data_IF_696926763324
#
_entry.id   IF_696926763324
#
_cell.length_a   1.000
_cell.length_b   1.000
_cell.length_c   1.000
_cell.angle_alpha   90.00
_cell.angle_beta   90.00
_cell.angle_gamma   90.00
#
_symmetry.space_group_name_H-M   'P 1'
#
loop_
_entity.id
_entity.type
_entity.pdbx_description
1 polymer ?
#
# COMPACT_ATOMS: atom_id res chain seq x y z
N UNK A 1 -3.82 23.97 -53.37
CA UNK A 1 -3.90 25.12 -52.29
C UNK A 1 -2.90 26.23 -52.63
N UNK A 2 -1.62 26.31 -52.76
CA UNK A 2 -0.96 26.72 -53.50
C UNK A 2 -1.42 27.63 -55.09
N UNK A 3 -1.85 26.77 -56.02
CA UNK A 3 -2.07 27.10 -57.50
C UNK A 3 -3.34 28.27 -56.86
N UNK A 4 -4.15 27.85 -56.44
CA UNK A 4 -5.63 28.61 -55.84
C UNK A 4 -5.58 30.08 -55.03
N UNK A 5 -4.48 29.83 -54.38
CA UNK A 5 -4.19 31.47 -53.29
C UNK A 5 -3.68 31.94 -54.19
N UNK A 6 -2.51 31.55 -55.14
CA UNK A 6 -1.59 32.59 -56.56
C UNK A 6 -2.80 33.23 -57.46
N UNK A 7 -3.61 31.90 -58.32
CA UNK A 7 -5.18 32.73 -58.48
C UNK A 7 -5.61 33.45 -58.08
N UNK A 8 -6.09 33.60 -56.65
CA UNK A 8 -6.81 34.40 -56.23
C UNK A 8 -5.91 35.73 -55.92
N UNK A 9 -4.36 35.65 -55.72
CA UNK A 9 -4.03 37.10 -55.22
C UNK A 9 -3.70 37.72 -56.50
N UNK A 10 -3.52 37.16 -57.78
CA UNK A 10 -3.69 37.60 -59.27
C UNK A 10 -4.62 38.45 -59.47
N UNK A 11 -5.68 37.60 -59.35
CA UNK A 11 -7.02 38.07 -59.42
C UNK A 11 -7.68 39.60 -58.31
N UNK A 12 -6.97 39.39 -57.45
CA UNK A 12 -7.33 40.29 -56.47
C UNK A 12 -6.36 41.77 -56.33
N UNK A 13 -4.99 41.37 -57.59
CA UNK A 13 -4.40 42.50 -58.07
C UNK A 13 -4.98 43.08 -58.85
N UNK A 14 -5.00 42.71 -60.02
CA UNK A 14 -6.14 42.65 -60.93
C UNK A 14 -6.81 43.46 -60.86
N UNK A 15 -7.65 43.61 -59.80
CA UNK A 15 -9.16 44.23 -59.61
C UNK A 15 -9.19 45.48 -59.40
N UNK A 16 -7.73 45.82 -57.99
CA UNK A 16 -7.33 47.11 -57.48
C UNK A 16 -6.51 47.95 -58.06
N UNK A 17 -6.08 47.22 -59.85
CA UNK A 17 -5.41 48.35 -60.12
C UNK A 17 -6.50 49.12 -61.55
N UNK A 18 -7.16 47.76 -61.72
CA UNK A 18 -8.24 48.40 -62.97
C UNK A 18 -9.39 49.17 -61.91
N UNK A 19 -9.73 49.68 -60.14
CA UNK A 19 -10.31 49.96 -59.67
C UNK A 19 -9.95 51.20 -59.70
N UNK A 20 -8.30 51.15 -59.25
CA UNK A 20 -7.40 52.51 -59.38
C UNK A 20 -7.72 53.17 -60.65
N UNK A 21 -7.19 52.72 -61.73
CA UNK A 21 -7.43 53.46 -63.00
C UNK A 21 -8.91 53.56 -63.26
N UNK A 22 -9.76 53.22 -63.39
CA UNK A 22 -11.36 53.38 -63.13
C UNK A 22 -11.63 55.19 -62.38
N UNK A 23 -11.07 55.11 -61.30
CA UNK A 23 -10.90 56.25 -60.74
C UNK A 23 -10.22 57.34 -60.51
N UNK A 24 -9.23 57.49 -61.35
CA UNK A 24 -8.51 58.28 -61.75
C UNK A 24 -8.92 58.58 -63.34
N UNK A 25 -9.33 57.62 -63.68
CA UNK A 25 -10.43 58.41 -64.65
C UNK A 25 -11.53 59.40 -64.81
N UNK A 26 -12.40 58.95 -63.80
CA UNK A 26 -13.20 59.64 -63.31
C UNK A 26 -12.95 60.88 -62.82
N UNK A 27 -11.67 60.88 -62.09
CA UNK A 27 -11.78 62.17 -61.36
C UNK A 27 -11.06 62.93 -62.98
N UNK A 28 -10.08 62.73 -63.83
CA UNK A 28 -9.69 63.60 -65.18
C UNK A 28 -11.15 64.01 -65.76
N UNK A 29 -12.13 63.00 -65.77
CA UNK A 29 -13.59 63.53 -66.31
C UNK A 29 -13.94 64.48 -65.53
N UNK A 30 -14.18 64.92 -64.39
CA UNK A 30 -15.02 66.13 -63.57
C UNK A 30 -13.74 66.89 -64.02
N UNK A 31 -12.42 66.96 -64.27
CA UNK A 31 -11.28 68.12 -64.07
C UNK A 31 -11.46 68.03 -65.80
N UNK A 32 -12.11 67.20 -66.78
CA UNK A 32 -12.56 68.31 -68.00
C UNK A 32 -13.41 68.42 -68.39
N UNK A 33 -14.45 67.91 -67.54
CA UNK A 33 -15.99 68.99 -67.63
C UNK A 33 -15.94 70.23 -67.00
N UNK A 34 -14.92 70.26 -66.25
CA UNK A 34 -15.14 71.86 -65.62
C UNK A 34 -14.23 72.78 -66.93
N UNK A 35 -13.26 72.51 -67.74
CA UNK A 35 -12.67 72.59 -68.62
C UNK A 35 -13.17 73.13 -69.96
N UNK A 36 -13.90 74.42 -69.75
CA UNK A 36 -14.55 74.62 -71.37
C UNK A 36 -13.96 74.95 -72.33
N UNK A 37 -13.70 74.12 -73.71
CA UNK A 37 -13.34 73.56 -74.81
C UNK A 37 -13.26 73.31 -76.00
N UNK A 38 -13.95 73.65 -77.09
CA UNK A 38 -14.51 73.16 -78.23
C UNK A 38 -13.45 71.17 -78.63
N UNK A 39 -12.12 71.78 -78.16
CA UNK A 39 -11.35 70.62 -78.05
C UNK A 39 -11.84 69.15 -76.76
N UNK A 40 -12.49 69.68 -75.97
CA UNK A 40 -12.37 68.82 -74.86
C UNK A 40 -13.64 67.80 -74.42
N UNK A 41 -14.52 68.18 -75.50
CA UNK A 41 -15.69 67.45 -76.33
C UNK A 41 -15.46 65.85 -76.60
N UNK A 42 -14.38 66.15 -77.57
CA UNK A 42 -14.11 64.86 -77.75
C UNK A 42 -13.09 64.00 -77.21
N UNK A 43 -12.27 64.53 -76.27
CA UNK A 43 -11.17 64.22 -75.18
C UNK A 43 -12.35 63.40 -74.14
N UNK A 44 -13.40 64.05 -73.52
CA UNK A 44 -14.24 63.68 -72.78
C UNK A 44 -14.97 62.35 -73.16
N UNK A 45 -15.60 62.24 -74.59
CA UNK A 45 -16.20 61.17 -74.97
C UNK A 45 -14.99 59.92 -75.00
N UNK A 46 -14.26 60.20 -75.66
CA UNK A 46 -12.85 59.07 -75.50
C UNK A 46 -12.39 58.71 -74.04
N UNK A 47 -12.35 59.89 -73.29
CA UNK A 47 -12.08 59.31 -71.60
C UNK A 47 -13.52 58.81 -70.88
N UNK A 48 -14.88 59.02 -71.15
CA UNK A 48 -15.83 58.19 -71.06
C UNK A 48 -15.85 57.13 -71.17
N UNK A 49 -15.17 56.45 -72.77
CA UNK A 49 -15.41 55.50 -73.47
C UNK A 49 -14.40 54.80 -72.75
N UNK A 50 -13.04 55.03 -72.48
CA UNK A 50 -12.07 54.46 -71.55
C UNK A 50 -12.19 54.04 -69.90
N UNK A 51 -13.08 55.08 -69.42
CA UNK A 51 -13.70 55.13 -68.14
C UNK A 51 -14.67 53.53 -68.08
N UNK A 52 -15.80 53.61 -69.12
CA UNK A 52 -17.12 52.52 -69.20
C UNK A 52 -15.98 51.36 -69.34
N UNK A 53 -15.05 51.59 -70.71
CA UNK A 53 -14.33 50.02 -70.76
C UNK A 53 -13.35 49.53 -69.18
N UNK A 54 -12.89 50.50 -68.46
CA UNK A 54 -12.10 49.90 -67.03
C UNK A 54 -12.72 49.58 -66.69
N UNK A 55 -14.46 50.21 -66.34
CA UNK A 55 -15.41 49.63 -64.98
C UNK A 55 -16.30 47.72 -65.82
N UNK A 56 -15.94 47.78 -67.05
CA UNK A 56 -16.31 46.48 -67.56
C UNK A 56 -15.25 45.75 -66.90
N UNK A 57 -14.08 46.18 -67.33
CA UNK A 57 -12.56 45.00 -66.86
C UNK A 57 -13.09 44.84 -65.11
N UNK A 58 -13.50 45.99 -64.25
CA UNK A 58 -13.50 46.12 -63.15
C UNK A 58 -14.55 44.85 -62.79
N UNK A 59 -15.79 44.98 -63.35
CA UNK A 59 -16.78 44.00 -63.22
C UNK A 59 -16.06 42.71 -63.60
N UNK A 60 -15.38 42.45 -64.42
CA UNK A 60 -14.85 40.78 -64.53
C UNK A 60 -13.79 40.62 -63.75
N UNK A 61 -13.27 41.33 -63.31
CA UNK A 61 -12.49 40.90 -62.13
C UNK A 61 -12.71 40.31 -60.99
N UNK A 62 -14.37 41.29 -60.32
CA UNK A 62 -14.99 41.23 -59.74
C UNK A 62 -15.47 39.89 -59.60
N UNK A 63 -16.47 39.37 -60.65
CA UNK A 63 -17.15 38.23 -60.88
C UNK A 63 -15.88 37.09 -60.86
N UNK A 64 -14.72 37.42 -61.30
CA UNK A 64 -13.55 35.94 -61.28
C UNK A 64 -13.40 36.19 -59.41
N UNK A 65 -13.41 37.42 -58.49
CA UNK A 65 -13.02 36.82 -57.41
C UNK A 65 -14.02 36.43 -56.85
N UNK A 66 -15.77 36.67 -57.23
CA UNK A 66 -17.00 35.90 -56.92
C UNK A 66 -16.59 34.12 -57.25
N UNK A 67 -16.26 34.16 -58.33
CA UNK A 67 -15.95 32.68 -58.36
C UNK A 67 -15.10 31.98 -58.06
N UNK A 68 -13.89 32.47 -57.59
CA UNK A 68 -13.02 31.68 -56.39
C UNK A 68 -13.28 31.83 -55.21
N UNK A 69 -14.62 32.52 -55.07
CA UNK A 69 -15.34 32.67 -53.38
C UNK A 69 -16.22 31.37 -53.34
N UNK A 70 -16.45 30.89 -54.47
CA UNK A 70 -17.55 29.70 -54.97
C UNK A 70 -16.62 28.21 -54.80
N UNK A 71 -15.91 29.07 -55.34
CA UNK A 71 -14.56 28.06 -55.08
C UNK A 71 -13.99 26.88 -53.93
N UNK A 72 -13.67 28.50 -53.04
CA UNK A 72 -13.49 28.22 -51.57
C UNK A 72 -14.50 27.75 -50.96
N UNK A 73 -15.76 27.83 -51.18
CA UNK A 73 -16.94 27.35 -50.40
C UNK A 73 -17.19 25.67 -51.11
N UNK A 74 -17.12 25.23 -52.45
CA UNK A 74 -17.20 24.21 -52.66
C UNK A 74 -15.74 23.18 -52.25
N UNK A 75 -14.58 24.25 -51.64
CA UNK A 75 -13.39 23.37 -51.69
C UNK A 75 -13.48 22.26 -50.95
N UNK A 76 -12.69 20.92 -50.87
CA UNK A 76 -12.85 19.54 -49.68
C UNK A 76 -11.93 20.13 -48.57
N UNK A 77 -12.54 19.53 -47.39
CA UNK A 77 -12.51 19.97 -46.18
C UNK A 77 -11.17 19.09 -46.19
N UNK A 78 -10.04 19.51 -45.69
CA UNK A 78 -9.02 18.74 -45.37
C UNK A 78 -8.65 19.43 -43.89
N UNK A 79 -7.35 18.79 -43.52
CA UNK A 79 -6.58 18.88 -42.86
C UNK A 79 -5.92 20.67 -42.32
N UNK A 80 -5.78 21.36 -43.31
CA UNK A 80 -5.71 22.34 -43.32
C UNK A 80 -6.42 23.38 -43.42
N UNK A 81 -7.91 22.98 -43.84
CA UNK A 81 -9.02 23.95 -44.01
C UNK A 81 -9.83 23.36 -42.31
N UNK A 82 -10.02 22.20 -42.20
CA UNK A 82 -10.53 22.24 -40.62
C UNK A 82 -10.61 22.67 -39.51
N UNK A 83 -9.43 22.78 -39.18
CA UNK A 83 -8.98 23.33 -37.74
C UNK A 83 -7.59 24.01 -38.07
N UNK A 84 -7.29 24.71 -37.16
CA UNK A 84 -5.65 25.25 -36.90
C UNK A 84 -5.55 24.49 -35.08
N UNK A 85 -4.02 24.09 -35.32
CA UNK A 85 -3.30 24.39 -34.16
C UNK A 85 -3.62 25.14 -33.04
N UNK A 86 -4.59 25.03 -31.98
CA UNK A 86 -4.82 25.87 -31.18
C UNK A 86 -4.15 25.88 -29.91
N UNK A 87 -3.69 24.84 -29.44
CA UNK A 87 -2.82 24.50 -28.18
C UNK A 87 -1.92 23.07 -28.28
N UNK A 88 -0.78 23.27 -28.45
CA UNK A 88 0.12 21.88 -28.51
C UNK A 88 0.76 22.18 -27.85
N UNK A 89 0.99 21.22 -26.63
CA UNK A 89 2.11 21.36 -25.36
C UNK A 89 2.18 19.66 -24.83
N UNK A 90 3.23 18.91 -25.46
CA UNK A 90 3.74 17.73 -24.97
C UNK A 90 4.41 17.85 -23.59
N UNK A 91 3.85 16.51 -22.87
CA UNK A 91 5.28 16.66 -21.44
C UNK A 91 5.11 14.92 -21.58
N UNK A 92 6.79 15.03 -21.47
CA UNK A 92 7.88 13.51 -21.60
C UNK A 92 7.67 13.20 -19.95
N UNK A 93 7.51 12.64 -19.08
CA UNK A 93 7.40 12.16 -17.68
C UNK A 93 8.90 11.62 -17.45
N UNK A 94 9.76 12.10 -18.25
CA UNK A 94 11.41 12.22 -16.96
C UNK A 94 11.32 12.11 -15.94
N UNK A 95 11.22 10.57 -15.76
CA UNK A 95 11.23 10.48 -14.34
C UNK A 95 12.58 11.57 -13.25
N UNK A 96 12.51 12.38 -11.63
CA UNK A 96 13.27 12.73 -11.05
C UNK A 96 14.16 11.48 -11.35
N UNK A 97 15.93 12.02 -11.19
CA UNK A 97 16.97 11.28 -10.68
C UNK A 97 16.83 10.58 -9.61
N UNK A 98 16.89 9.22 -9.20
CA UNK A 98 16.74 8.15 -8.52
C UNK A 98 17.03 9.30 -7.02
N UNK A 99 15.92 9.26 -5.74
CA UNK A 99 16.25 9.62 -4.80
C UNK A 99 16.59 9.00 -3.99
N UNK A 100 17.70 9.22 -3.56
CA UNK A 100 18.61 8.27 -1.96
C UNK A 100 17.77 7.59 -1.67
N UNK A 101 18.31 6.38 -1.40
CA UNK A 101 17.84 5.58 -0.35
C UNK A 101 17.30 6.30 0.71
N UNK A 102 15.37 5.74 1.00
CA UNK A 102 14.82 6.09 2.23
C UNK A 102 15.50 5.84 3.57
N UNK A 103 16.08 7.19 4.13
CA UNK A 103 16.32 6.23 5.83
C UNK A 103 15.61 4.98 6.18
N UNK A 104 16.04 4.16 7.11
CA UNK A 104 15.39 3.52 7.80
C UNK A 104 13.91 3.97 8.58
N UNK A 105 14.02 5.26 8.93
CA UNK A 105 13.10 5.58 10.07
C UNK A 105 11.76 6.01 9.47
N UNK A 106 12.26 6.08 8.16
CA UNK A 106 11.27 6.89 6.86
C UNK A 106 10.16 5.60 6.49
N UNK A 107 11.24 4.30 6.34
CA UNK A 107 10.95 3.24 5.96
C UNK A 107 9.71 2.51 7.06
N UNK A 108 10.42 2.86 8.30
CA UNK A 108 9.49 2.41 9.30
C UNK A 108 8.07 2.76 9.91
N UNK A 109 8.38 4.31 9.70
CA UNK A 109 7.02 5.09 9.58
C UNK A 109 5.97 4.73 8.37
N UNK A 110 6.58 4.92 7.43
CA UNK A 110 5.83 4.31 6.12
C UNK A 110 5.51 3.11 6.27
N UNK A 111 6.16 1.90 6.98
CA UNK A 111 5.05 0.49 7.07
C UNK A 111 4.06 0.81 8.09
N UNK A 112 4.25 1.74 8.98
CA UNK A 112 3.25 1.00 10.30
C UNK A 112 2.00 2.07 9.33
N UNK A 113 2.06 3.25 9.07
CA UNK A 113 1.06 3.95 8.15
C UNK A 113 0.39 3.00 7.07
N UNK A 114 1.01 2.14 6.37
CA UNK A 114 0.84 1.61 5.24
C UNK A 114 -0.07 0.38 5.43
N UNK A 115 0.54 -0.42 6.26
CA UNK A 115 -0.29 -1.86 7.32
C UNK A 115 -1.93 -1.16 7.82
N UNK A 116 -1.69 -0.09 8.66
CA UNK A 116 -2.90 0.48 9.38
C UNK A 116 -3.99 0.92 8.71
N UNK A 117 -3.22 1.31 6.72
CA UNK A 117 -4.23 1.91 6.15
C UNK A 117 -5.02 0.59 5.14
N UNK A 118 -3.80 -0.37 5.00
CA UNK A 118 -4.05 -1.24 3.79
C UNK A 118 -4.38 -2.46 5.08
N UNK A 119 -4.46 -2.85 6.00
CA UNK A 119 -4.79 -4.27 6.87
C UNK A 119 -5.09 -5.22 6.16
N UNK A 120 -6.87 -4.34 5.85
CA UNK A 120 -7.73 -5.49 5.39
C UNK A 120 -7.77 -6.13 4.15
N UNK A 121 -6.75 -5.11 3.52
CA UNK A 121 -6.57 -5.78 1.91
C UNK A 121 -5.40 -6.61 1.81
N UNK A 122 -4.58 -6.38 2.86
CA UNK A 122 -3.01 -7.22 2.89
C UNK A 122 -3.92 -8.78 3.23
N UNK A 123 -4.68 -8.51 4.52
CA UNK A 123 -5.65 -9.71 4.77
C UNK A 123 -5.95 -10.57 3.89
N UNK A 124 -6.89 -9.87 2.93
CA UNK A 124 -7.43 -10.22 2.32
C UNK A 124 -7.22 -11.30 0.95
N UNK A 125 -5.95 -10.39 0.44
CA UNK A 125 -4.77 -11.43 -0.21
C UNK A 125 -4.76 -12.41 0.18
N UNK A 126 -3.75 -12.24 1.34
CA UNK A 126 -3.59 -13.41 2.20
C UNK A 126 -4.34 -14.69 2.67
N UNK A 127 -5.46 -14.65 2.67
CA UNK A 127 -6.51 -15.48 2.02
C UNK A 127 -6.62 -16.09 1.06
N UNK A 128 -6.55 -15.89 -0.37
CA UNK A 128 -6.87 -16.20 -1.61
C UNK A 128 -5.75 -17.40 -2.06
N UNK A 129 -6.07 -18.27 -2.74
CA UNK A 129 -5.04 -19.15 -3.01
C UNK A 129 -4.97 -19.35 -4.32
N UNK A 130 -6.19 -19.23 -5.39
CA UNK A 130 -5.80 -19.84 -6.68
C UNK A 130 -5.48 -18.38 -7.38
N UNK A 131 -4.08 -18.79 -8.43
CA UNK A 131 -3.23 -17.51 -9.20
C UNK A 131 -4.18 -16.51 -9.81
N UNK A 132 -5.27 -17.00 -10.53
CA UNK A 132 -6.15 -16.24 -11.42
C UNK A 132 -6.71 -14.82 -10.40
N UNK A 133 -7.52 -15.56 -9.01
CA UNK A 133 -7.68 -14.50 -7.94
C UNK A 133 -6.53 -13.39 -7.84
N UNK A 134 -5.48 -14.15 -7.00
CA UNK A 134 -4.68 -13.52 -6.54
C UNK A 134 -3.82 -12.76 -7.48
N UNK A 135 -3.46 -12.80 -8.72
CA UNK A 135 -3.10 -12.23 -10.03
C UNK A 135 -4.28 -10.67 -9.98
N UNK A 136 -5.78 -11.32 -10.44
CA UNK A 136 -6.65 -10.30 -10.24
C UNK A 136 -6.53 -9.25 -8.85
N UNK A 137 -6.88 -9.38 -7.78
CA UNK A 137 -6.70 -8.91 -7.05
C UNK A 137 -5.02 -7.85 -6.69
N UNK A 138 -4.25 -8.35 -6.89
CA UNK A 138 -3.43 -7.68 -6.92
C UNK A 138 -2.87 -6.45 -8.15
N UNK A 139 -3.92 -6.81 -9.24
CA UNK A 139 -4.34 -5.77 -10.31
C UNK A 139 -5.22 -4.58 -9.95
N UNK A 140 -6.24 -5.29 -8.68
CA UNK A 140 -7.10 -4.20 -8.74
C UNK A 140 -6.14 -3.61 -7.36
N UNK A 141 -5.83 -3.67 -6.69
CA UNK A 141 -4.73 -3.05 -5.59
C UNK A 141 -3.30 -3.25 -5.61
N UNK A 142 -2.63 -2.79 -6.61
CA UNK A 142 -1.28 -2.96 -7.08
C UNK A 142 -0.19 -2.10 -6.13
N UNK A 143 -0.78 -1.28 -5.18
CA UNK A 143 0.17 -0.81 -3.97
C UNK A 143 0.22 -1.79 -3.13
N UNK A 144 -0.38 -2.87 -3.21
CA UNK A 144 0.20 -3.87 -2.01
C UNK A 144 1.49 -4.68 -3.01
N UNK A 145 1.86 -4.71 -4.02
CA UNK A 145 3.22 -5.68 -4.07
C UNK A 145 4.08 -4.65 -3.98
N UNK A 146 4.63 -5.05 -2.56
CA UNK A 146 5.82 -4.41 -2.09
C UNK A 146 6.19 -5.18 -0.84
N UNK A 147 7.51 -4.75 -0.05
CA UNK A 147 8.02 -5.32 0.85
C UNK A 147 7.11 -5.41 2.49
N UNK A 148 6.09 -3.80 2.73
CA UNK A 148 5.90 -3.87 4.03
C UNK A 148 4.41 -5.11 3.89
N UNK A 149 3.78 -5.20 2.73
CA UNK A 149 3.06 -5.91 2.99
C UNK A 149 3.15 -7.74 2.67
N UNK A 150 4.57 -8.19 2.33
CA UNK A 150 4.66 -9.56 2.33
C UNK A 150 5.61 -9.60 4.29
N UNK A 151 6.62 -8.55 5.01
CA UNK A 151 6.66 -8.58 6.30
C UNK A 151 5.43 -8.32 7.00
N UNK A 152 4.05 -7.56 6.71
CA UNK A 152 2.92 -7.88 7.56
C UNK A 152 2.65 -9.43 7.59
N UNK A 153 2.32 -9.99 6.95
CA UNK A 153 2.61 -11.49 6.14
C UNK A 153 3.00 -12.31 7.33
N UNK A 154 4.22 -12.09 6.77
CA UNK A 154 5.24 -13.24 7.43
C UNK A 154 4.63 -12.77 9.53
N UNK A 155 4.23 -11.42 9.80
CA UNK A 155 3.56 -11.33 11.19
C UNK A 155 2.51 -12.01 11.83
N UNK A 156 1.58 -11.90 10.73
CA UNK A 156 0.42 -12.56 10.75
C UNK A 156 0.11 -14.19 10.89
N UNK A 157 1.39 -14.89 10.37
CA UNK A 157 1.29 -15.80 9.91
C UNK A 157 1.83 -16.53 11.18
N UNK A 158 2.74 -16.07 11.86
CA UNK A 158 3.12 -16.08 13.28
C UNK A 158 1.94 -16.02 14.10
N UNK A 159 1.55 -14.84 14.20
CA UNK A 159 -0.11 -14.38 15.37
C UNK A 159 -0.78 -16.19 15.20
N UNK A 160 -1.09 -16.29 14.32
CA UNK A 160 -2.25 -17.09 13.52
C UNK A 160 -1.90 -18.27 13.96
N UNK A 161 -0.47 -18.78 14.37
CA UNK A 161 0.33 -19.80 14.38
C UNK A 161 0.60 -19.94 16.31
N UNK A 162 0.79 -18.80 17.10
CA UNK A 162 0.36 -18.91 18.61
C UNK A 162 -1.10 -19.17 18.57
N UNK A 163 -1.97 -18.20 18.13
CA UNK A 163 -3.59 -18.44 18.12
C UNK A 163 -4.31 -19.73 17.75
N UNK A 164 -3.20 -20.71 17.54
CA UNK A 164 -3.60 -21.79 17.17
C UNK A 164 -4.31 -22.59 16.01
N UNK A 165 -4.60 -21.20 15.26
CA UNK A 165 -5.04 -21.17 13.76
C UNK A 165 -4.51 -21.66 12.53
N UNK A 166 -3.55 -22.77 12.85
CA UNK A 166 -2.49 -23.34 11.94
C UNK A 166 -3.43 -23.53 10.41
N UNK A 167 -4.36 -23.97 10.23
CA UNK A 167 -4.76 -24.05 9.07
C UNK A 167 -5.06 -22.99 8.11
N UNK A 168 -5.46 -21.72 8.52
CA UNK A 168 -5.25 -20.22 8.13
C UNK A 168 -3.71 -19.75 7.93
N UNK A 169 -3.08 -20.22 9.14
CA UNK A 169 -1.56 -19.70 8.76
C UNK A 169 -0.97 -20.58 8.00
N UNK A 170 -1.23 -21.51 7.00
CA UNK A 170 -0.81 -22.58 5.98
C UNK A 170 -1.23 -21.98 4.95
N UNK A 171 -2.04 -21.12 4.69
CA UNK A 171 -3.05 -20.13 3.43
C UNK A 171 -2.45 -19.01 3.48
N UNK A 172 -2.43 -18.80 4.37
CA UNK A 172 -1.33 -17.40 4.53
C UNK A 172 0.21 -17.42 4.21
N UNK A 173 0.84 -18.12 4.55
CA UNK A 173 2.15 -18.58 4.44
C UNK A 173 2.00 -18.66 3.18
N UNK A 174 1.49 -19.74 1.79
CA UNK A 174 1.28 -19.55 0.73
C UNK A 174 1.48 -18.25 -0.09
N UNK A 175 0.63 -17.56 0.55
CA UNK A 175 0.77 -16.07 -0.26
C UNK A 175 1.59 -15.05 0.56
N UNK A 176 2.26 -15.46 1.41
CA UNK A 176 3.42 -14.51 1.69
C UNK A 176 5.03 -14.89 1.07
N UNK A 177 4.47 -16.21 0.47
CA UNK A 177 5.42 -17.26 -0.45
C UNK A 177 5.64 -16.60 -2.10
N UNK A 178 4.56 -16.54 -2.48
CA UNK A 178 3.86 -15.79 -3.63
C UNK A 178 4.12 -14.48 -3.24
N UNK A 179 3.87 -13.48 -2.39
CA UNK A 179 4.72 -12.10 -2.43
C UNK A 179 6.26 -11.93 -2.47
N UNK A 180 6.80 -12.86 -1.87
CA UNK A 180 8.33 -12.79 -1.62
C UNK A 180 8.97 -13.20 -3.11
N UNK A 181 8.34 -13.90 -3.77
CA UNK A 181 8.65 -14.29 -4.97
C UNK A 181 8.42 -13.23 -6.32
N UNK A 182 7.94 -12.43 -6.29
CA UNK A 182 7.09 -11.14 -6.88
C UNK A 182 8.18 -10.37 -6.09
N UNK A 183 8.75 -10.40 -5.31
CA UNK A 183 10.10 -8.67 -5.09
C UNK A 183 10.71 -9.51 -5.48
N UNK A 184 11.58 -10.96 -5.36
CA UNK A 184 12.73 -11.70 -5.78
C UNK A 184 12.77 -11.63 -7.22
N UNK A 185 11.78 -12.01 -7.94
CA UNK A 185 11.90 -11.71 -9.53
C UNK A 185 12.15 -10.31 -9.60
N UNK A 186 11.04 -9.16 -9.44
CA UNK A 186 11.87 -7.92 -9.37
C UNK A 186 13.02 -7.63 -9.19
N UNK A 187 13.59 -7.98 -8.11
CA UNK A 187 14.85 -7.86 -7.80
C UNK A 187 15.91 -8.38 -8.61
N UNK A 188 15.80 -9.07 -9.10
CA UNK A 188 16.54 -9.95 -10.17
C UNK A 188 16.50 -9.53 -11.46
N UNK A 189 15.26 -8.74 -11.95
CA UNK A 189 15.25 -8.06 -13.22
C UNK A 189 15.14 -6.45 -12.85
N UNK A 190 15.60 -6.52 -12.04
CA UNK A 190 16.00 -4.60 -11.26
C UNK A 190 14.90 -3.55 -12.15
N UNK A 191 13.72 -3.94 -11.78
CA UNK A 191 12.63 -3.51 -12.05
C UNK A 191 11.27 -3.15 -10.48
N UNK A 192 10.34 -2.32 -10.53
CA UNK A 192 9.86 -2.04 -9.77
C UNK A 192 8.70 -3.81 -9.96
N UNK A 193 8.62 -4.03 -8.49
CA UNK A 193 7.29 -5.15 -8.37
C UNK A 193 6.38 -4.77 -8.88
N UNK A 194 5.91 -3.62 -8.83
CA UNK A 194 4.47 -3.41 -9.23
C UNK A 194 4.21 -3.48 -11.27
N UNK A 195 5.85 -3.25 -11.51
CA UNK A 195 5.47 -3.50 -13.10
C UNK A 195 5.95 -5.02 -13.82
N UNK A 196 5.94 -5.93 -12.35
CA UNK A 196 6.44 -7.24 -13.28
C UNK A 196 5.86 -8.69 -12.50
N UNK A 197 4.46 -7.72 -11.28
CA UNK A 197 4.30 -9.17 -10.87
C UNK A 197 3.60 -10.12 -11.56
N UNK A 198 2.60 -9.43 -12.49
CA UNK A 198 2.52 -10.68 -13.81
C UNK A 198 2.42 -11.45 -13.95
N UNK A 199 4.00 -10.83 -14.23
CA UNK A 199 4.83 -12.22 -14.96
C UNK A 199 5.34 -12.82 -13.99
N UNK A 200 5.75 -13.10 -12.94
CA UNK A 200 5.66 -14.29 -11.87
C UNK A 200 4.35 -15.14 -12.09
N UNK A 201 3.01 -14.54 -11.87
CA UNK A 201 1.89 -15.02 -12.34
C UNK A 201 2.14 -16.39 -14.04
N UNK A 202 2.48 -15.12 -14.88
CA UNK A 202 2.40 -16.07 -15.71
C UNK A 202 3.36 -17.37 -15.98
N UNK A 203 4.56 -16.86 -15.36
CA UNK A 203 5.85 -18.11 -15.25
C UNK A 203 5.28 -19.51 -14.31
N UNK A 204 4.65 -18.96 -12.87
CA UNK A 204 4.13 -20.05 -12.11
C UNK A 204 3.06 -21.16 -12.91
N UNK A 205 2.05 -20.59 -13.66
CA UNK A 205 1.24 -21.25 -14.43
C UNK A 205 2.03 -22.09 -15.24
N UNK A 206 2.60 -21.68 -15.96
CA UNK A 206 3.24 -22.45 -17.02
C UNK A 206 5.19 -22.94 -16.76
N UNK A 207 5.72 -23.34 -15.68
CA UNK A 207 6.36 -23.52 -14.70
C UNK A 207 6.23 -25.29 -14.77
N UNK A 208 7.66 -25.26 -14.91
CA UNK A 208 8.17 -26.87 -14.93
C UNK A 208 7.62 -27.33 -13.91
N UNK A 209 7.81 -29.11 -13.48
CA UNK A 209 7.61 -29.69 -11.96
C UNK A 209 8.42 -29.19 -10.99
N UNK A 210 9.49 -29.40 -11.65
CA UNK A 210 11.33 -28.82 -10.76
C UNK A 210 10.71 -27.25 -10.12
N UNK A 211 10.42 -26.39 -11.01
CA UNK A 211 10.10 -25.25 -10.48
C UNK A 211 9.15 -24.97 -8.98
N UNK A 212 8.23 -26.10 -9.37
CA UNK A 212 6.62 -25.82 -8.19
C UNK A 212 7.12 -26.70 -6.92
N UNK A 213 7.92 -27.80 -7.33
CA UNK A 213 8.65 -27.96 -6.50
C UNK A 213 9.75 -27.28 -5.50
N UNK A 214 10.33 -26.31 -6.43
CA UNK A 214 11.30 -25.21 -4.95
C UNK A 214 10.31 -24.35 -4.55
N UNK A 215 9.42 -24.40 -5.15
CA UNK A 215 8.55 -23.28 -4.44
C UNK A 215 7.63 -24.12 -3.54
N UNK A 216 7.53 -25.22 -3.56
CA UNK A 216 7.09 -25.70 -2.54
C UNK A 216 8.11 -26.17 -0.97
N UNK A 217 8.91 -26.47 -1.52
CA UNK A 217 9.93 -26.79 -0.59
C UNK A 217 10.48 -25.30 0.27
N UNK A 218 10.17 -23.72 -0.59
CA UNK A 218 10.32 -22.64 0.31
C UNK A 218 9.17 -22.18 0.98
N UNK A 219 8.10 -23.22 0.62
CA UNK A 219 6.82 -22.87 1.44
C UNK A 219 6.69 -23.53 2.64
N UNK A 220 7.34 -25.08 2.33
CA UNK A 220 7.61 -25.80 4.05
C UNK A 220 8.28 -25.30 4.96
N UNK A 221 9.50 -25.18 4.25
CA UNK A 221 10.44 -24.18 4.77
C UNK A 221 10.26 -22.87 5.38
N UNK A 222 9.36 -22.36 5.06
CA UNK A 222 8.72 -20.68 5.90
C UNK A 222 7.46 -21.57 6.52
N UNK A 223 6.84 -22.20 6.62
CA UNK A 223 5.98 -22.51 7.68
C UNK A 223 6.90 -23.63 8.55
N UNK A 224 8.13 -24.39 8.64
CA UNK A 224 8.91 -24.54 9.73
C UNK A 224 9.34 -23.52 10.58
N UNK A 225 10.10 -22.85 9.62
CA UNK A 225 10.57 -21.18 10.31
C UNK A 225 9.18 -20.59 11.32
N UNK A 226 7.69 -20.06 10.60
CA UNK A 226 7.11 -19.81 11.30
C UNK A 226 6.55 -20.46 12.45
N UNK A 227 6.58 -21.83 12.42
CA UNK A 227 6.26 -22.57 13.82
C UNK A 227 7.79 -22.68 14.93
N UNK A 228 8.66 -22.44 14.22
CA UNK A 228 10.09 -22.34 14.90
C UNK A 228 9.55 -20.88 15.99
N UNK A 229 9.43 -19.97 14.99
CA UNK A 229 9.43 -18.76 15.68
C UNK A 229 7.91 -18.27 16.65
N UNK A 230 7.13 -19.12 16.50
CA UNK A 230 5.62 -19.43 17.40
C UNK A 230 6.08 -19.70 18.81
N UNK A 231 6.38 -21.24 18.61
CA UNK A 231 7.07 -21.47 19.78
C UNK A 231 8.11 -21.17 20.82
N UNK A 232 8.92 -19.79 20.47
CA UNK A 232 10.11 -19.30 20.76
C UNK A 232 8.99 -17.92 21.37
N UNK A 233 8.15 -17.51 21.11
CA UNK A 233 7.10 -16.14 21.71
C UNK A 233 6.66 -16.89 22.73
N UNK A 234 5.57 -18.26 22.52
CA UNK A 234 4.98 -18.87 23.54
C UNK A 234 5.98 -19.69 24.60
N UNK A 235 7.36 -19.99 24.60
CA UNK A 235 8.55 -20.20 25.30
C UNK A 235 8.63 -19.30 26.17
N UNK A 236 8.64 -18.16 25.79
CA UNK A 236 9.03 -16.61 26.45
C UNK A 236 7.94 -16.39 27.44
N UNK A 237 6.24 -16.21 27.23
CA UNK A 237 5.59 -16.03 27.55
C UNK A 237 4.88 -17.32 28.51
N UNK A 238 5.67 -18.25 28.78
CA UNK A 238 5.77 -19.00 29.36
C UNK A 238 6.81 -18.95 30.43
N UNK A 239 7.90 -18.81 30.12
CA UNK A 239 9.14 -18.52 30.92
C UNK A 239 8.60 -17.26 31.94
N UNK A 240 8.06 -16.26 31.28
CA UNK A 240 7.60 -14.84 32.16
C UNK A 240 6.38 -15.30 33.27
N UNK A 241 5.64 -16.07 32.81
CA UNK A 241 4.46 -16.70 33.77
C UNK A 241 5.42 -17.27 35.19
N UNK A 242 5.84 -18.35 34.57
CA UNK A 242 6.94 -19.04 35.54
C UNK A 242 7.95 -17.93 36.21
N UNK A 243 8.12 -16.99 35.94
CA UNK A 243 8.97 -16.15 36.70
C UNK A 243 8.11 -15.43 38.01
N UNK A 244 7.06 -14.58 37.18
CA UNK A 244 5.94 -14.09 37.93
C UNK A 244 5.77 -15.36 39.00
N UNK A 245 5.30 -16.02 38.86
CA UNK A 245 4.73 -17.53 39.73
C UNK A 245 6.01 -17.82 40.81
N UNK A 246 7.29 -17.69 40.38
CA UNK A 246 8.71 -17.61 41.52
C UNK A 246 8.50 -16.75 41.94
N UNK A 247 8.52 -15.58 41.59
CA UNK A 247 8.14 -14.15 42.58
C UNK A 247 7.09 -13.88 43.08
N UNK A 248 5.62 -14.85 43.38
CA UNK A 248 5.00 -15.16 44.20
C UNK A 248 5.02 -16.11 45.04
N UNK A 249 5.84 -16.88 45.04
CA UNK A 249 5.97 -18.14 46.08
C UNK A 249 7.80 -17.62 46.72
N UNK A 250 8.38 -16.73 46.60
CA UNK A 250 9.48 -16.33 47.36
C UNK A 250 9.20 -16.29 48.85
N UNK A 251 9.49 -17.11 49.82
CA UNK A 251 9.60 -16.82 51.17
C UNK A 251 10.43 -15.45 51.23
N UNK A 252 10.23 -15.27 52.70
CA UNK A 252 10.29 -13.73 53.50
C UNK A 252 11.74 -13.06 53.36
N UNK A 253 12.84 -14.42 52.69
CA UNK A 253 14.42 -13.41 52.21
C UNK A 253 14.43 -13.54 51.07
N UNK A 254 13.42 -13.54 50.02
CA UNK A 254 13.45 -13.77 48.81
C UNK A 254 14.00 -15.22 47.99
N UNK A 255 13.90 -16.20 48.48
CA UNK A 255 14.80 -17.37 48.88
C UNK A 255 13.48 -18.31 48.21
N UNK A 256 13.40 -19.21 46.91
CA UNK A 256 12.45 -20.28 46.58
C UNK A 256 12.60 -20.91 47.34
N UNK A 257 11.38 -21.80 48.00
CA UNK A 257 11.37 -22.82 48.85
C UNK A 257 11.60 -24.06 48.30
N UNK A 258 11.28 -24.16 46.80
CA UNK A 258 11.64 -25.41 46.08
C UNK A 258 12.75 -25.36 45.84
N UNK A 259 13.66 -24.83 45.72
CA UNK A 259 15.00 -24.47 44.65
C UNK A 259 16.29 -24.64 46.50
N UNK A 260 15.97 -24.30 47.63
CA UNK A 260 16.07 -24.14 48.70
C UNK A 260 16.11 -25.97 48.99
N UNK A 261 14.92 -26.61 49.02
CA UNK A 261 14.68 -27.76 49.47
C UNK A 261 15.58 -28.76 48.62
N UNK A 262 15.48 -28.48 46.67
CA UNK A 262 16.50 -29.37 46.44
C UNK A 262 17.85 -29.52 46.45
N UNK A 263 18.31 -28.22 47.09
CA UNK A 263 19.82 -28.18 47.26
C UNK A 263 19.84 -28.31 48.88
N UNK A 264 18.86 -28.81 49.65
CA UNK A 264 19.21 -29.18 51.06
C UNK A 264 19.99 -30.62 50.63
N UNK A 265 21.15 -30.81 51.57
CA UNK A 265 21.53 -32.38 51.74
C UNK A 265 20.33 -33.49 51.63
N UNK A 266 20.46 -34.82 51.49
CA UNK A 266 19.51 -35.77 51.80
C UNK A 266 19.26 -36.06 53.15
N UNK A 267 19.65 -35.82 54.09
CA UNK A 267 19.79 -36.31 55.59
C UNK A 267 18.46 -35.05 55.99
N UNK A 268 18.69 -33.47 55.31
CA UNK A 268 18.04 -32.67 55.77
C UNK A 268 16.33 -32.42 55.17
N UNK A 269 16.53 -33.11 53.67
CA UNK A 269 15.24 -33.41 52.91
C UNK A 269 14.18 -34.47 53.43
N UNK A 270 15.24 -35.85 54.07
CA UNK A 270 13.84 -36.56 54.92
C UNK A 270 13.11 -35.92 56.45
N UNK A 271 14.33 -34.71 56.72
CA UNK A 271 13.40 -34.31 58.39
C UNK A 271 12.49 -33.48 57.75
N UNK A 272 12.58 -32.79 56.34
CA UNK A 272 11.24 -32.20 56.06
C UNK A 272 10.14 -32.97 55.74
N UNK A 273 10.33 -34.21 55.15
CA UNK A 273 9.48 -34.90 54.50
C UNK A 273 8.61 -35.60 55.64
N UNK A 274 9.30 -35.86 56.78
CA UNK A 274 8.94 -36.36 57.49
C UNK A 274 8.40 -35.76 58.92
N UNK A 275 8.51 -34.31 58.51
CA UNK A 275 7.94 -33.35 59.79
C UNK A 275 8.95 -33.40 60.67
N UNK A 276 9.49 -34.31 60.62
CA UNK A 276 10.47 -34.23 62.30
C UNK A 276 11.46 -33.37 63.07
N UNK A 277 11.02 -32.40 63.84
CA UNK A 277 11.78 -31.42 64.09
C UNK A 277 12.99 -31.99 64.94
N UNK A 278 13.05 -33.01 65.84
CA UNK A 278 13.85 -33.89 66.27
C UNK A 278 14.90 -34.45 65.39
N UNK A 279 14.33 -35.45 64.52
CA UNK A 279 15.84 -35.55 63.10
C UNK A 279 16.56 -34.57 62.59
N UNK A 280 15.47 -33.29 62.80
CA UNK A 280 16.30 -32.31 62.03
C UNK A 280 17.35 -31.42 63.04
N UNK A 281 17.00 -31.32 64.52
CA UNK A 281 18.10 -31.03 65.62
C UNK A 281 19.35 -32.23 65.19
N UNK A 282 18.91 -33.41 65.11
CA UNK A 282 19.85 -34.49 65.62
C UNK A 282 21.15 -34.20 64.20
N UNK A 283 20.23 -34.39 63.01
CA UNK A 283 20.85 -33.86 61.78
C UNK A 283 21.90 -33.08 61.41
N UNK A 284 21.38 -31.75 62.33
CA UNK A 284 22.19 -29.99 62.24
C UNK A 284 23.06 -30.25 63.23
N UNK A 285 22.96 -31.65 64.69
CA UNK A 285 24.06 -31.22 65.74
C UNK A 285 25.19 -32.22 65.31
N UNK A 286 24.88 -32.95 63.86
CA UNK A 286 26.38 -33.53 63.37
C UNK A 286 26.91 -33.00 62.59
N UNK A 287 26.18 -32.25 61.78
CA UNK A 287 27.33 -31.12 60.75
C UNK A 287 28.07 -30.30 61.26
N UNK A 288 29.26 -29.80 60.29
CA UNK A 288 29.76 -28.86 60.69
C UNK A 288 29.34 -27.46 61.25
N UNK A 289 29.30 -26.70 62.16
CA UNK A 289 28.35 -25.75 62.84
C UNK A 289 28.29 -24.51 61.40
N UNK A 290 29.16 -24.31 60.82
CA UNK A 290 28.79 -23.43 59.47
C UNK A 290 28.49 -23.40 58.70
N UNK A 291 28.05 -24.96 58.13
CA UNK A 291 27.03 -25.60 57.43
C UNK A 291 25.48 -25.44 57.53
N UNK A 292 26.01 -26.01 58.71
CA UNK A 292 24.31 -26.08 59.49
C UNK A 292 23.74 -24.67 59.53
N UNK A 293 24.51 -23.46 60.08
CA UNK A 293 23.85 -21.88 59.77
C UNK A 293 23.53 -21.52 58.96
N UNK A 294 24.14 -22.58 57.56
CA UNK A 294 24.31 -22.25 56.46
C UNK A 294 23.09 -22.26 55.54
N UNK A 295 22.76 -23.45 55.49
CA UNK A 295 21.27 -24.71 55.45
C UNK A 295 20.27 -24.15 56.28
N UNK A 296 20.28 -23.78 57.56
CA UNK A 296 19.21 -23.19 58.64
C UNK A 296 18.85 -21.69 57.73
N UNK A 297 20.05 -20.62 57.69
CA UNK A 297 19.41 -19.34 57.36
C UNK A 297 18.59 -19.46 55.71
N UNK A 298 18.73 -20.46 55.19
CA UNK A 298 18.47 -20.85 53.41
C UNK A 298 17.34 -21.17 53.97
N UNK A 299 16.52 -22.08 54.76
CA UNK A 299 15.66 -22.69 55.50
C UNK A 299 14.57 -21.69 55.64
N UNK A 300 15.37 -20.42 56.63
CA UNK A 300 14.03 -19.68 57.22
C UNK A 300 14.10 -18.17 56.03
N UNK A 301 14.86 -18.11 55.43
CA UNK A 301 14.99 -17.44 54.35
C UNK A 301 13.66 -17.60 53.27
N UNK A 302 13.98 -18.91 53.05
CA UNK A 302 12.55 -19.18 51.64
C UNK A 302 11.46 -19.90 52.45
N UNK A 303 11.11 -19.55 54.01
CA UNK A 303 10.00 -20.09 54.86
C UNK A 303 9.42 -21.06 54.62
N UNK A 304 10.71 -22.13 54.25
CA UNK A 304 10.36 -23.94 54.80
C UNK A 304 10.76 -23.99 56.52
N UNK A 305 11.52 -23.34 57.10
CA UNK A 305 11.34 -23.12 58.87
C UNK A 305 11.06 -21.81 59.26
N UNK A 306 10.01 -22.10 59.76
CA UNK A 306 10.10 -20.57 60.77
C UNK A 306 10.47 -20.71 62.02
N UNK A 307 11.32 -20.07 62.83
CA UNK A 307 12.10 -19.90 64.07
C UNK A 307 10.77 -19.95 64.96
N UNK A 308 10.74 -20.81 66.12
CA UNK A 308 9.97 -20.60 66.93
C UNK A 308 10.62 -19.39 68.02
N UNK A 309 10.76 -18.39 68.01
CA UNK A 309 11.23 -17.76 68.86
C UNK A 309 9.70 -16.20 68.70
N UNK A 310 8.56 -16.43 68.90
CA UNK A 310 7.81 -16.52 69.17
C UNK A 310 6.37 -16.89 69.25
N UNK A 311 6.36 -17.57 70.45
CA UNK A 311 5.22 -18.06 71.20
C UNK A 311 3.97 -17.28 71.60
N UNK A 312 3.18 -16.97 70.79
CA UNK A 312 1.48 -16.50 70.61
C UNK A 312 1.01 -16.01 69.72
N UNK A 313 -0.33 -16.71 69.18
CA UNK A 313 -1.23 -16.54 68.78
C UNK A 313 -1.80 -17.76 68.12
N UNK A 314 -2.67 -18.42 69.32
CA UNK A 314 -3.37 -19.37 68.76
C UNK A 314 -4.46 -18.79 68.17
N UNK A 315 -5.14 -18.80 66.76
CA UNK A 315 -6.61 -19.37 66.33
C UNK A 315 -6.65 -20.65 65.84
N UNK A 316 -7.03 -21.68 66.36
CA UNK A 316 -7.47 -22.83 65.50
C UNK A 316 -8.68 -22.50 64.69
N UNK A 317 -9.17 -23.41 64.04
CA UNK A 317 -10.47 -23.32 63.27
C UNK A 317 -10.55 -24.25 62.11
N UNK A 318 -10.46 -25.47 62.41
CA UNK A 318 -10.59 -26.69 61.52
C UNK A 318 -11.77 -26.66 61.30
N UNK A 319 -11.79 -27.48 59.46
CA UNK A 319 -13.12 -27.66 58.83
C UNK A 319 -14.38 -27.02 58.71
N UNK A 320 -14.29 -26.44 57.61
CA UNK A 320 -15.29 -27.48 56.56
C UNK A 320 -15.63 -26.92 55.07
N UNK A 321 -15.20 -27.62 54.02
CA UNK A 321 -15.31 -27.44 52.44
C UNK A 321 -17.31 -27.50 52.50
N UNK A 322 -17.13 -27.11 50.95
CA UNK A 322 -18.43 -26.58 50.53
C UNK A 322 -18.49 -27.67 49.47
N UNK A 323 -19.34 -28.74 49.88
CA UNK A 323 -19.28 -29.79 48.70
C UNK A 323 -20.57 -29.11 47.19
N UNK A 324 -20.23 -29.65 45.85
CA UNK A 324 -21.06 -29.22 45.01
C UNK A 324 -22.44 -29.21 45.17
N UNK A 325 -23.27 -28.82 44.73
CA UNK A 325 -24.72 -29.25 44.21
C UNK A 325 -24.74 -28.60 43.15
N UNK A 326 -24.65 -29.42 42.23
CA UNK A 326 -25.23 -29.54 40.46
C UNK A 326 -26.93 -29.06 40.96
N UNK A 327 -27.00 -28.06 39.79
CA UNK A 327 -28.20 -28.21 38.82
C UNK A 327 -28.44 -26.42 38.12
N UNK A 328 -28.77 -26.74 37.04
CA UNK A 328 -28.93 -26.04 35.93
C UNK A 328 -30.05 -24.90 35.82
N UNK A 329 -29.63 -23.72 35.37
CA UNK A 329 -30.59 -22.58 34.57
C UNK A 329 -29.81 -21.73 33.80
N UNK A 330 -30.21 -21.79 32.50
CA UNK A 330 -29.79 -21.34 31.75
C UNK A 330 -30.90 -19.75 31.72
N UNK A 331 -30.28 -18.69 30.84
CA UNK A 331 -30.93 -17.84 30.93
C UNK A 331 -32.37 -17.80 29.64
N UNK A 332 -33.32 -17.75 29.90
CA UNK A 332 -34.40 -17.08 28.81
C UNK A 332 -34.58 -15.80 28.96
N UNK A 333 -35.34 -14.99 27.80
CA UNK A 333 -35.20 -13.88 27.37
C UNK A 333 -36.64 -13.56 27.83
N UNK A 334 -36.94 -12.09 28.31
CA UNK A 334 -38.16 -11.47 28.24
C UNK A 334 -38.41 -9.87 28.86
N UNK A 335 -38.07 -8.86 28.38
CA UNK A 335 -39.26 -8.00 28.44
C UNK A 335 -39.55 -7.09 27.35
N UNK A 336 -40.25 -7.42 26.49
CA UNK A 336 -41.42 -6.58 25.14
C UNK A 336 -42.07 -6.05 25.98
N UNK A 337 -41.54 -4.55 26.00
CA UNK A 337 -42.96 -3.72 26.32
C UNK A 337 -43.87 -3.29 24.29
N UNK A 338 -44.80 -4.16 24.68
CA UNK A 338 -45.55 -3.70 23.35
C UNK A 338 -46.37 -1.67 23.94
N UNK A 339 -46.28 -1.16 22.88
CA UNK A 339 -47.66 -0.05 23.16
C UNK A 339 -47.74 0.21 21.57
N UNK A 340 -48.67 -0.44 21.08
CA UNK A 340 -49.64 -0.03 20.09
C UNK A 340 -49.90 1.45 20.21
N UNK A 341 -49.69 2.45 18.77
CA UNK A 341 -50.28 3.51 18.16
C UNK A 341 -49.63 3.81 17.34
#
# INVERSE_FOLDING_TARGET
>A
MEQFQKEKEELDRGCRECRRKVAECQRKLKELEVAEGEGSKVELERLQAEAQQLRKEERSWEQKLEEMRKKEKSMPWNVDTLSKDGFSKSMVNTKPEQAEEESEEVREQKHKTFVEKYEKQIKHFGMLRRWDDSQKYLSDNVHLVCEETANYLVIWCIDLEVEEKCALMEQVAHQTIVMQFILELAKSLKVDPRACFRQFFTKIKTADRQYMEGFNDELEAFKERVRGRAKLRIEKAMKEYEEEERKKRLGPGGLDPVEVYESLPEELQKCFDVKDVQMLQDAISKMDPTDAKYHMQRCIDSGLWVPNSKSSEAKDGEEAGPGDPLLEAGPKPGDKKDVSA
#
